data_IF_691019189435
#
_entry.id   IF_691019189435
#
_cell.length_a   1.000
_cell.length_b   1.000
_cell.length_c   1.000
_cell.angle_alpha   90.00
_cell.angle_beta   90.00
_cell.angle_gamma   90.00
#
_symmetry.space_group_name_H-M   'P 1'
#
loop_
_entity.id
_entity.type
_entity.pdbx_description
1 polymer ?
#
# COMPACT_ATOMS: atom_id res chain seq x y z
N UNK A 1 -7.46 52.01 9.23
CA UNK A 1 -7.28 51.33 10.68
C UNK A 1 -8.37 49.81 10.37
N UNK A 2 -6.80 49.36 11.05
CA UNK A 2 -7.33 47.54 11.41
C UNK A 2 -8.28 46.86 10.60
N UNK A 3 -8.46 45.46 9.32
CA UNK A 3 -7.79 44.81 9.87
C UNK A 3 -8.55 43.24 10.96
N UNK A 4 -8.84 42.34 10.15
CA UNK A 4 -8.57 40.81 10.64
C UNK A 4 -10.05 40.52 11.79
N UNK A 5 -10.90 39.45 10.93
CA UNK A 5 -10.98 38.88 12.28
C UNK A 5 -10.92 37.22 11.69
N UNK A 6 -10.85 36.63 12.67
CA UNK A 6 -11.24 35.41 12.87
C UNK A 6 -10.66 34.12 11.79
N UNK A 7 -9.08 33.90 12.25
CA UNK A 7 -8.75 32.43 12.13
C UNK A 7 -8.78 31.61 13.45
N UNK A 8 -10.22 30.72 13.48
CA UNK A 8 -10.35 29.59 14.09
C UNK A 8 -9.03 28.79 14.07
N UNK A 9 -8.28 28.84 15.23
CA UNK A 9 -7.53 27.71 15.68
C UNK A 9 -8.25 26.41 15.48
N UNK A 10 -7.48 25.44 15.29
CA UNK A 10 -7.20 24.10 15.73
C UNK A 10 -6.47 23.46 15.92
N UNK A 11 -5.89 23.14 17.47
CA UNK A 11 -4.43 22.49 17.54
C UNK A 11 -4.09 21.27 16.81
N UNK A 12 -3.35 21.27 16.37
CA UNK A 12 -2.44 20.40 16.10
C UNK A 12 -1.23 19.47 17.25
N UNK A 13 -2.19 18.58 17.58
CA UNK A 13 -1.29 17.96 18.72
C UNK A 13 -0.31 16.87 17.94
N UNK A 14 0.94 16.09 18.82
CA UNK A 14 1.40 15.37 17.80
C UNK A 14 2.60 15.35 17.50
N UNK A 15 3.97 15.82 17.50
CA UNK A 15 4.69 15.45 17.07
C UNK A 15 5.55 14.52 18.14
N UNK A 16 4.83 12.98 17.71
CA UNK A 16 5.66 12.08 18.28
C UNK A 16 6.73 10.79 17.37
N UNK A 17 7.51 11.58 17.10
CA UNK A 17 8.40 10.72 15.94
C UNK A 17 8.61 9.51 17.18
N UNK A 18 8.16 8.20 17.52
CA UNK A 18 8.39 7.53 18.37
C UNK A 18 8.45 6.52 17.18
N UNK A 19 9.81 6.46 16.07
CA UNK A 19 9.86 5.43 15.27
C UNK A 19 10.46 4.64 15.85
N UNK A 20 10.25 3.98 17.08
CA UNK A 20 10.85 2.21 17.45
C UNK A 20 9.52 1.69 17.38
N UNK A 21 10.08 0.33 16.37
CA UNK A 21 9.47 -1.02 16.41
C UNK A 21 10.09 -1.67 15.52
N UNK A 22 10.99 -2.79 16.85
CA UNK A 22 11.79 -3.84 16.31
C UNK A 22 10.44 -4.82 15.54
N UNK A 23 11.20 -5.74 14.00
CA UNK A 23 9.74 -6.36 14.39
C UNK A 23 9.76 -7.62 14.75
N UNK A 24 8.53 -7.31 15.82
CA UNK A 24 8.44 -8.56 16.12
C UNK A 24 7.31 -9.94 15.59
N UNK A 25 7.96 -10.56 14.94
CA UNK A 25 7.42 -12.41 14.99
C UNK A 25 8.74 -12.99 15.06
N UNK A 26 8.77 -14.26 15.81
CA UNK A 26 7.87 -14.86 16.43
C UNK A 26 6.81 -15.73 15.77
N UNK A 27 6.82 -16.38 14.94
CA UNK A 27 6.21 -17.49 15.11
C UNK A 27 7.26 -19.10 15.33
N UNK A 28 7.46 -20.05 16.15
CA UNK A 28 7.90 -21.46 15.67
C UNK A 28 7.16 -21.62 15.86
N UNK A 29 6.13 -22.95 14.19
CA UNK A 29 5.45 -23.60 14.62
C UNK A 29 3.97 -23.57 14.02
N UNK A 30 3.88 -24.32 12.52
CA UNK A 30 2.52 -25.04 11.57
C UNK A 30 1.60 -23.85 11.43
N UNK A 31 2.07 -23.46 9.69
CA UNK A 31 0.81 -23.31 9.30
C UNK A 31 1.02 -22.43 8.10
N UNK A 32 1.29 -23.38 7.35
CA UNK A 32 0.95 -23.03 5.43
C UNK A 32 -0.24 -22.01 4.76
N UNK A 33 -1.23 -21.76 6.07
CA UNK A 33 -1.81 -20.84 5.59
C UNK A 33 -1.85 -19.03 5.72
N UNK A 34 -1.41 -18.83 6.85
CA UNK A 34 -0.90 -17.60 7.89
C UNK A 34 -0.01 -17.32 6.98
N UNK A 35 1.04 -17.64 6.50
CA UNK A 35 1.98 -17.51 5.55
C UNK A 35 1.21 -16.37 4.39
N UNK A 36 0.62 -16.46 3.94
CA UNK A 36 0.34 -16.16 2.91
C UNK A 36 -0.54 -14.87 2.91
N UNK A 37 -1.33 -14.98 3.91
CA UNK A 37 -2.27 -13.78 4.36
C UNK A 37 -1.13 -12.58 4.89
N UNK A 38 0.03 -13.25 5.80
CA UNK A 38 1.26 -12.33 5.95
C UNK A 38 1.58 -11.70 4.62
N UNK A 39 2.05 -12.34 4.17
CA UNK A 39 2.47 -11.53 2.93
C UNK A 39 1.64 -10.92 1.76
N UNK A 40 0.17 -11.39 1.96
CA UNK A 40 -0.42 -10.21 1.19
C UNK A 40 -0.81 -8.64 2.24
N UNK A 41 -0.91 -8.58 3.56
CA UNK A 41 -0.45 -7.78 3.87
C UNK A 41 0.96 -7.05 4.10
N UNK A 42 1.98 -7.76 4.09
CA UNK A 42 3.17 -6.72 3.63
C UNK A 42 3.03 -6.21 2.17
N UNK A 43 2.88 -6.99 1.02
CA UNK A 43 2.12 -6.34 -0.08
C UNK A 43 0.94 -5.26 -0.30
N UNK A 44 0.50 -5.26 0.97
CA UNK A 44 -0.82 -3.70 1.17
C UNK A 44 0.10 -2.69 2.11
N UNK A 45 1.32 -3.21 2.94
CA UNK A 45 1.96 -2.38 3.43
C UNK A 45 3.02 -1.64 2.42
N UNK A 46 3.45 -2.32 1.21
CA UNK A 46 4.58 -1.58 0.36
C UNK A 46 3.81 -0.62 -0.36
N UNK A 47 2.21 -1.26 -1.13
CA UNK A 47 1.42 -0.65 -2.05
C UNK A 47 1.10 1.03 -0.95
N UNK A 48 1.12 1.40 0.32
CA UNK A 48 0.63 2.30 1.14
C UNK A 48 1.73 3.17 0.64
N UNK A 49 3.17 2.60 0.55
CA UNK A 49 4.06 3.52 0.49
C UNK A 49 4.28 4.46 -0.96
N UNK A 50 3.35 3.87 -1.93
CA UNK A 50 3.16 4.71 -3.41
C UNK A 50 1.69 5.45 -2.86
N UNK A 51 1.26 5.74 -1.58
CA UNK A 51 0.67 7.12 -1.35
C UNK A 51 1.47 8.12 -1.13
N UNK A 52 2.59 8.57 -1.53
CA UNK A 52 3.49 9.71 -1.10
C UNK A 52 2.89 10.86 -2.10
N UNK A 53 3.21 12.25 -1.07
CA UNK A 53 2.43 13.48 -1.88
C UNK A 53 3.32 13.85 -3.38
N UNK A 54 4.78 12.90 -3.35
CA UNK A 54 6.22 13.23 -4.24
C UNK A 54 4.56 12.21 -5.90
N UNK A 55 3.96 11.62 -5.41
CA UNK A 55 3.09 11.05 -6.54
C UNK A 55 2.00 11.76 -6.70
N UNK A 56 1.69 12.03 -8.56
CA UNK A 56 0.11 12.84 -8.53
C UNK A 56 -0.83 11.83 -7.60
N UNK A 57 -2.07 12.54 -7.86
CA UNK A 57 -3.44 12.17 -7.32
C UNK A 57 -3.77 11.24 -8.25
N UNK A 58 -3.43 10.76 -9.34
CA UNK A 58 -4.00 9.80 -10.39
C UNK A 58 -3.49 8.55 -9.68
N UNK A 59 -2.13 8.23 -9.41
CA UNK A 59 -1.13 7.13 -8.76
C UNK A 59 -1.94 6.88 -7.67
N UNK A 60 -1.53 7.97 -6.77
CA UNK A 60 -2.20 7.66 -5.01
C UNK A 60 -3.51 6.91 -4.98
N UNK A 61 -4.64 7.34 -6.19
CA UNK A 61 -5.83 6.85 -5.77
C UNK A 61 -5.62 6.01 -6.46
N UNK A 62 -5.16 5.33 -7.36
CA UNK A 62 -4.83 3.88 -8.28
C UNK A 62 -4.48 3.01 -7.19
N UNK A 63 -3.15 3.64 -6.43
CA UNK A 63 -2.47 2.35 -5.64
C UNK A 63 -3.47 2.33 -4.15
N UNK A 64 -4.19 3.16 -3.91
CA UNK A 64 -4.72 3.04 -2.56
C UNK A 64 -6.34 2.11 -3.07
N UNK A 65 -7.00 2.66 -4.26
CA UNK A 65 -8.45 1.48 -4.42
C UNK A 65 -7.11 0.55 -4.68
N UNK A 66 -6.56 -0.47 -5.88
CA UNK A 66 -5.64 -1.22 -5.89
C UNK A 66 -5.56 -1.98 -4.12
N UNK A 67 -5.18 -1.52 -3.10
CA UNK A 67 -4.79 -2.24 -1.81
C UNK A 67 -6.39 -2.33 -1.13
N UNK A 68 -7.06 -1.52 -1.51
CA UNK A 68 -8.44 -1.53 -0.36
C UNK A 68 -9.47 -2.23 -0.94
N UNK A 69 -9.24 -1.70 -2.47
CA UNK A 69 -10.83 -2.26 -2.78
C UNK A 69 -10.46 -4.10 -3.27
N UNK A 70 -9.06 -4.19 -3.63
CA UNK A 70 -8.74 -5.65 -4.06
C UNK A 70 -8.12 -6.61 -3.64
N UNK A 71 -7.02 -5.48 -2.74
CA UNK A 71 -6.00 -6.66 -1.92
C UNK A 71 -6.57 -7.28 -0.43
N UNK A 72 -7.52 -6.25 0.61
CA UNK A 72 -7.92 -6.07 1.41
C UNK A 72 -9.32 -6.85 0.97
N UNK A 73 -9.95 -7.25 0.21
CA UNK A 73 -11.45 -7.51 0.03
C UNK A 73 -11.27 -9.26 -0.16
N UNK A 74 -11.49 -9.41 1.28
CA UNK A 74 -11.79 -11.06 1.48
C UNK A 74 -13.34 -11.72 1.42
N UNK A 75 -13.80 -11.00 -0.15
CA UNK A 75 -15.42 -11.45 -0.38
C UNK A 75 -14.93 -12.11 -1.60
N UNK A 76 -13.60 -11.70 -2.25
CA UNK A 76 -13.29 -12.22 -3.71
C UNK A 76 -12.01 -13.35 -3.46
N UNK A 77 -12.34 -13.87 -4.24
CA UNK A 77 -10.94 -15.51 -4.43
C UNK A 77 -9.68 -14.41 -4.52
N UNK A 78 -9.13 -15.41 -3.79
CA UNK A 78 -7.23 -14.66 -4.07
C UNK A 78 -6.62 -14.57 -4.99
N UNK A 79 -6.90 -15.42 -5.99
CA UNK A 79 -6.08 -15.41 -7.41
C UNK A 79 -6.84 -14.18 -8.17
N UNK A 80 -8.04 -14.13 -7.83
CA UNK A 80 -8.67 -12.64 -8.62
C UNK A 80 -8.23 -11.59 -7.80
N UNK A 81 -7.75 -11.38 -5.97
CA UNK A 81 -7.61 -9.96 -5.80
C UNK A 81 -6.39 -9.80 -6.23
N UNK A 82 -5.26 -11.12 -6.52
CA UNK A 82 -4.37 -10.21 -6.94
C UNK A 82 -3.92 -9.96 -8.23
N UNK A 83 -4.89 -10.64 -9.14
CA UNK A 83 -4.85 -10.65 -10.52
C UNK A 83 -4.94 -9.07 -10.89
N UNK A 84 -6.41 -8.40 -10.18
CA UNK A 84 -7.19 -7.11 -10.38
C UNK A 84 -5.90 -6.12 -9.77
N UNK A 85 -5.14 -6.90 -8.57
CA UNK A 85 -4.47 -5.81 -8.08
C UNK A 85 -3.19 -5.64 -9.05
N UNK A 86 -2.67 -6.54 -9.56
CA UNK A 86 -1.16 -6.44 -10.69
C UNK A 86 -1.75 -5.76 -11.80
N UNK A 87 -3.16 -5.82 -12.56
CA UNK A 87 -3.91 -5.36 -13.58
C UNK A 87 -4.05 -3.73 -13.42
N UNK A 88 -4.10 -3.29 -11.93
CA UNK A 88 -4.77 -2.31 -11.61
C UNK A 88 -3.24 -1.30 -11.24
N UNK A 89 -2.02 -1.92 -10.66
CA UNK A 89 -0.50 -1.17 -10.61
C UNK A 89 0.20 -1.06 -12.24
N UNK A 90 -0.59 -2.18 -12.86
CA UNK A 90 0.60 -1.88 -14.26
C UNK A 90 -0.01 -0.82 -15.25
N UNK A 91 -1.89 -0.06 -14.95
CA UNK A 91 -2.35 0.54 -15.37
C UNK A 91 -1.85 2.11 -15.07
N UNK A 92 -0.90 2.09 -13.25
CA UNK A 92 -0.36 3.18 -12.64
C UNK A 92 1.20 3.10 -13.50
N UNK A 93 1.71 2.34 -13.78
CA UNK A 93 3.10 1.83 -14.19
C UNK A 93 3.19 2.69 -15.72
N UNK A 94 1.81 2.27 -16.77
CA UNK A 94 1.73 3.07 -17.93
C UNK A 94 1.97 4.56 -17.54
N UNK A 95 1.84 5.00 -16.45
CA UNK A 95 1.31 6.42 -16.46
C UNK A 95 2.59 7.13 -16.53
N UNK A 96 2.79 8.24 -17.40
CA UNK A 96 4.19 9.05 -18.07
C UNK A 96 4.36 10.30 -16.72
N UNK A 97 3.66 10.18 -15.71
CA UNK A 97 3.89 10.62 -14.73
C UNK A 97 4.57 10.37 -13.60
N UNK A 98 4.86 8.71 -13.52
CA UNK A 98 5.43 8.07 -12.32
C UNK A 98 6.78 8.79 -12.29
N UNK A 99 7.14 8.88 -10.99
CA UNK A 99 8.54 8.71 -10.72
C UNK A 99 8.99 7.69 -11.11
N UNK A 100 10.46 6.83 -11.40
CA UNK A 100 11.28 5.69 -11.44
C UNK A 100 11.28 5.35 -10.03
N UNK A 101 11.21 5.64 -8.83
CA UNK A 101 11.43 4.99 -7.83
C UNK A 101 10.32 4.24 -7.35
N UNK A 102 8.76 4.70 -7.53
CA UNK A 102 7.78 4.04 -7.77
C UNK A 102 7.57 2.93 -8.52
N UNK A 103 7.67 3.03 -9.61
CA UNK A 103 7.74 2.15 -10.83
C UNK A 103 9.14 0.72 -10.35
N UNK A 104 9.88 0.48 -9.03
CA UNK A 104 10.44 -0.27 -9.11
C UNK A 104 9.58 -0.68 -8.17
N UNK A 105 9.08 0.00 -7.11
CA UNK A 105 8.03 -0.75 -5.99
C UNK A 105 6.87 -1.44 -6.67
N UNK A 106 5.85 -0.61 -7.69
CA UNK A 106 5.24 -2.07 -8.47
C UNK A 106 5.47 -2.73 -9.10
N UNK A 107 6.81 -3.13 -9.26
CA UNK A 107 7.78 -4.65 -10.05
C UNK A 107 7.75 -5.27 -8.72
N UNK A 108 8.39 -4.76 -7.52
CA UNK A 108 8.63 -5.75 -6.71
C UNK A 108 7.22 -5.90 -6.11
N UNK A 109 6.03 -5.35 -6.11
CA UNK A 109 4.70 -6.06 -5.80
C UNK A 109 4.28 -7.66 -6.55
N UNK A 110 4.48 -6.95 -7.89
CA UNK A 110 3.90 -7.75 -9.14
C UNK A 110 4.95 -8.97 -8.65
N UNK A 111 6.19 -8.93 -8.50
CA UNK A 111 6.66 -10.22 -8.20
C UNK A 111 6.41 -10.63 -6.73
N UNK A 112 6.20 -10.11 -5.75
CA UNK A 112 5.83 -11.05 -4.59
C UNK A 112 4.52 -11.37 -4.47
N UNK A 113 3.71 -10.94 -5.63
CA UNK A 113 1.95 -11.18 -5.78
C UNK A 113 1.83 -12.62 -7.08
N UNK A 114 3.15 -12.65 -7.93
CA UNK A 114 3.64 -14.41 -8.65
C UNK A 114 4.16 -15.26 -7.63
N UNK A 115 5.13 -14.76 -6.57
CA UNK A 115 5.31 -15.79 -6.20
C UNK A 115 4.87 -16.42 -4.65
N UNK A 116 3.22 -15.52 -4.34
CA UNK A 116 2.35 -16.29 -3.80
C UNK A 116 1.37 -16.67 -4.40
N UNK A 117 0.84 -16.54 -5.63
CA UNK A 117 0.46 -17.50 -6.97
C UNK A 117 1.05 -18.32 -6.91
N UNK A 118 2.30 -19.00 -6.93
CA UNK A 118 2.88 -19.68 -7.17
C UNK A 118 3.22 -21.05 -5.83
N UNK A 119 2.67 -20.55 -5.00
CA UNK A 119 2.62 -21.58 -3.78
C UNK A 119 1.53 -22.11 -3.06
N UNK A 120 0.16 -21.46 -4.07
CA UNK A 120 -0.76 -22.08 -3.60
C UNK A 120 -1.51 -23.39 -4.44
#
# INVERSE_FOLDING_TARGET
>A
MVQEAHKAGVGNPLKASACGRPVAGDTCGGGRMSDIETKLQQIAGIITQIDDPKVPRNIRQGSKTASEKWLLNKAKDMDVRIAMTQNKLEELFEDPNMPPEFGTLILQINTALEQILREV
#
